data_IF_316146170273
#
_entry.id   IF_316146170273
#
_cell.length_a   1.000
_cell.length_b   1.000
_cell.length_c   1.000
_cell.angle_alpha   90.00
_cell.angle_beta   90.00
_cell.angle_gamma   90.00
#
_symmetry.space_group_name_H-M   'P 1'
#
loop_
_entity.id
_entity.type
_entity.pdbx_description
1 polymer ?
#
# COMPACT_ATOMS: atom_id res chain seq x y z
N UNK A 1 -15.82 31.24 -3.43
CA UNK A 1 -15.81 30.27 -2.62
C UNK A 1 -15.62 28.31 -3.60
N UNK A 2 -16.96 28.49 -3.74
CA UNK A 2 -17.06 26.86 -4.01
C UNK A 2 -16.15 26.16 -5.38
N UNK A 3 -16.13 27.24 -6.41
CA UNK A 3 -14.99 26.87 -7.28
C UNK A 3 -13.56 26.71 -7.03
N UNK A 4 -13.49 27.29 -5.76
CA UNK A 4 -12.10 26.99 -5.24
C UNK A 4 -12.21 25.92 -4.54
N UNK A 5 -12.93 25.37 -3.44
CA UNK A 5 -12.50 24.30 -3.01
C UNK A 5 -12.83 23.00 -3.79
N UNK A 6 -13.42 23.15 -4.59
CA UNK A 6 -13.95 21.75 -5.97
C UNK A 6 -12.44 21.47 -6.67
N UNK A 7 -11.80 23.14 -6.83
CA UNK A 7 -10.86 22.82 -7.74
C UNK A 7 -9.62 21.89 -6.59
N UNK A 8 -9.33 22.77 -5.55
CA UNK A 8 -8.64 22.03 -4.32
C UNK A 8 -8.90 20.60 -4.12
N UNK A 9 -9.84 19.95 -4.01
CA UNK A 9 -10.42 18.60 -3.86
C UNK A 9 -10.09 17.79 -5.01
N UNK A 10 -10.29 18.27 -6.19
CA UNK A 10 -9.99 17.90 -7.91
C UNK A 10 -8.24 17.51 -7.71
N UNK A 11 -7.00 18.13 -7.24
CA UNK A 11 -5.91 18.83 -7.39
C UNK A 11 -5.58 17.29 -6.40
N UNK A 12 -5.80 17.91 -4.80
CA UNK A 12 -5.62 16.66 -3.81
C UNK A 12 -6.09 15.50 -4.78
N UNK A 13 -6.86 14.95 -5.23
CA UNK A 13 -7.50 13.85 -5.60
C UNK A 13 -6.59 13.35 -6.44
N UNK A 14 -5.71 14.04 -7.58
CA UNK A 14 -5.30 13.77 -8.98
C UNK A 14 -4.15 13.44 -8.36
N UNK A 15 -3.23 13.99 -7.05
CA UNK A 15 -1.87 13.70 -6.02
C UNK A 15 -1.90 11.97 -5.82
N UNK A 16 -3.01 12.25 -4.67
CA UNK A 16 -3.63 10.35 -4.32
C UNK A 16 -3.38 9.10 -5.96
N UNK A 17 -4.15 9.63 -6.69
CA UNK A 17 -3.88 8.50 -7.76
C UNK A 17 -2.69 8.81 -8.44
N UNK A 18 -2.35 10.03 -8.43
CA UNK A 18 -0.42 9.62 -8.99
C UNK A 18 0.20 8.35 -7.72
N UNK A 19 0.05 8.97 -6.72
CA UNK A 19 1.01 7.93 -5.00
C UNK A 19 0.67 6.83 -5.52
N UNK A 20 -0.71 6.21 -5.42
CA UNK A 20 -1.62 5.06 -5.74
C UNK A 20 -1.63 3.97 -6.66
N UNK A 21 -1.49 4.84 -8.10
CA UNK A 21 -1.60 4.54 -9.26
C UNK A 21 -0.18 4.45 -10.42
N UNK A 22 0.68 5.50 -9.74
CA UNK A 22 2.15 6.01 -10.53
C UNK A 22 3.00 4.57 -11.00
N UNK A 23 3.30 5.19 -12.25
CA UNK A 23 4.25 3.85 -12.91
C UNK A 23 5.63 4.17 -12.31
N UNK A 24 6.09 5.13 -12.10
CA UNK A 24 7.21 5.85 -12.09
C UNK A 24 7.85 7.40 -11.34
N UNK A 25 7.81 7.56 -9.81
CA UNK A 25 8.06 5.83 -8.79
C UNK A 25 7.01 5.14 -9.33
N UNK A 26 6.83 3.81 -8.53
CA UNK A 26 6.18 2.75 -8.59
C UNK A 26 4.64 3.27 -7.59
N UNK A 27 3.46 3.37 -7.75
CA UNK A 27 2.42 3.88 -6.73
C UNK A 27 2.11 2.42 -6.08
N UNK A 28 1.07 2.60 -4.66
CA UNK A 28 0.80 1.66 -3.72
C UNK A 28 0.23 0.45 -4.40
N UNK A 29 0.00 0.59 -5.74
CA UNK A 29 -0.94 -1.05 -6.42
C UNK A 29 0.39 -1.47 -6.66
N UNK A 30 0.90 -1.09 -7.60
CA UNK A 30 1.84 -2.13 -8.03
C UNK A 30 2.77 -2.80 -7.17
N UNK A 31 3.35 -1.76 -6.02
CA UNK A 31 3.81 -2.51 -4.83
C UNK A 31 3.05 -3.57 -4.00
N UNK A 32 1.74 -3.27 -4.07
CA UNK A 32 0.99 -4.13 -2.87
C UNK A 32 0.67 -5.26 -4.24
N UNK A 33 0.88 -5.60 -5.15
CA UNK A 33 0.60 -6.38 -6.26
C UNK A 33 2.14 -7.45 -6.01
N UNK A 34 3.17 -6.66 -6.42
CA UNK A 34 4.16 -7.50 -6.22
C UNK A 34 4.38 -7.96 -4.99
N UNK A 35 4.29 -7.51 -3.97
CA UNK A 35 4.21 -8.03 -2.51
C UNK A 35 3.51 -9.17 -2.34
N UNK A 36 2.01 -9.05 -2.26
CA UNK A 36 1.41 -9.86 -2.03
C UNK A 36 1.65 -11.29 -2.66
N UNK A 37 1.57 -10.84 -4.20
CA UNK A 37 2.40 -11.98 -5.17
C UNK A 37 3.63 -12.94 -4.70
N UNK A 38 4.95 -12.17 -4.18
CA UNK A 38 5.50 -13.03 -3.87
C UNK A 38 5.13 -13.79 -2.47
N UNK A 39 4.11 -13.44 -1.46
CA UNK A 39 3.86 -14.14 -0.66
C UNK A 39 2.93 -15.17 -0.75
N UNK A 40 2.42 -14.76 -2.02
CA UNK A 40 1.59 -16.03 -2.39
C UNK A 40 2.46 -16.94 -3.35
N UNK A 41 3.40 -16.85 -3.69
CA UNK A 41 4.39 -17.95 -4.29
C UNK A 41 5.03 -18.00 -2.80
N UNK A 42 5.93 -17.87 -2.21
CA UNK A 42 6.49 -18.17 -0.56
C UNK A 42 5.05 -19.30 0.20
N UNK A 43 4.00 -18.88 0.05
CA UNK A 43 2.75 -19.97 0.72
C UNK A 43 2.41 -21.12 -0.45
N UNK A 44 2.99 -20.81 -1.57
CA UNK A 44 2.56 -22.40 -2.46
C UNK A 44 3.48 -23.11 -2.20
N UNK A 45 5.28 -22.97 -2.30
CA UNK A 45 6.65 -23.54 -2.27
C UNK A 45 7.19 -23.47 -1.17
N UNK A 46 7.14 -22.79 0.05
CA UNK A 46 7.17 -22.76 1.21
C UNK A 46 8.88 -22.54 1.25
N UNK A 47 9.62 -23.19 1.81
CA UNK A 47 11.16 -23.27 1.77
C UNK A 47 11.92 -23.56 0.40
N UNK A 48 10.72 -24.46 -0.49
CA UNK A 48 11.73 -24.88 -1.55
C UNK A 48 11.71 -23.48 -2.57
N UNK A 49 11.07 -22.77 -2.25
CA UNK A 49 11.06 -21.04 -3.09
C UNK A 49 12.81 -20.68 -2.93
N UNK A 50 13.40 -20.76 -1.62
CA UNK A 50 14.74 -20.54 -1.54
C UNK A 50 15.83 -21.55 -2.52
N UNK A 51 15.35 -22.56 -2.83
CA UNK A 51 16.23 -23.41 -3.67
C UNK A 51 15.84 -23.24 -4.82
N UNK A 52 14.86 -22.47 -5.61
CA UNK A 52 14.67 -22.15 -6.77
C UNK A 52 15.28 -20.73 -7.26
N UNK A 53 15.24 -19.59 -5.79
CA UNK A 53 16.35 -18.90 -6.29
C UNK A 53 16.36 -17.85 -4.98
N UNK A 54 17.80 -18.17 -4.05
CA UNK A 54 18.13 -17.50 -2.82
C UNK A 54 17.31 -16.05 -2.27
N UNK A 55 17.95 -15.46 -3.56
CA UNK A 55 17.80 -13.83 -3.91
C UNK A 55 16.16 -13.60 -3.46
N UNK A 56 15.04 -14.15 -3.73
CA UNK A 56 13.89 -14.21 -3.64
C UNK A 56 13.95 -13.63 -2.00
N UNK A 57 14.19 -14.50 -0.76
CA UNK A 57 13.85 -13.66 0.34
C UNK A 57 14.08 -12.55 0.73
N UNK A 58 15.70 -11.78 0.21
CA UNK A 58 15.75 -10.40 0.82
C UNK A 58 14.63 -9.53 -0.32
N UNK A 59 13.96 -9.73 -1.30
CA UNK A 59 13.94 -9.33 -2.31
C UNK A 59 12.02 -9.06 -1.79
N UNK A 60 11.81 -10.52 -1.04
CA UNK A 60 9.93 -9.89 -0.27
C UNK A 60 10.26 -9.06 1.03
N UNK A 61 11.34 -8.97 2.05
CA UNK A 61 11.77 -7.89 3.11
C UNK A 61 11.90 -6.24 2.47
N UNK A 62 12.16 -6.29 0.62
CA UNK A 62 12.25 -5.54 0.50
C UNK A 62 11.13 -4.83 -0.18
N UNK A 63 10.30 -5.44 -0.62
CA UNK A 63 9.53 -5.15 -1.35
C UNK A 63 8.03 -4.73 0.05
N UNK A 64 8.61 -5.79 1.21
CA UNK A 64 7.39 -5.29 2.55
C UNK A 64 8.06 -3.84 2.80
N UNK A 65 9.17 -3.60 3.36
CA UNK A 65 9.56 -2.19 3.48
C UNK A 65 9.36 -1.22 2.52
N UNK A 66 9.21 -1.22 1.49
CA UNK A 66 8.69 0.03 0.19
C UNK A 66 7.65 -0.03 0.38
N UNK A 67 6.52 -1.33 0.50
CA UNK A 67 5.24 -1.17 0.44
C UNK A 67 4.82 -0.52 2.00
N UNK A 68 5.64 -0.43 3.02
CA UNK A 68 4.95 -0.05 4.57
C UNK A 68 5.31 1.40 4.34
N UNK A 69 6.68 1.63 4.08
CA UNK A 69 7.19 3.16 3.48
C UNK A 69 5.88 4.02 3.17
N UNK A 70 6.01 3.54 1.86
CA UNK A 70 4.51 4.05 0.86
C UNK A 70 3.40 4.50 1.42
N UNK A 71 2.76 3.26 2.19
CA UNK A 71 1.69 3.06 3.14
C UNK A 71 1.95 4.15 4.26
N UNK A 72 2.97 4.05 4.81
CA UNK A 72 3.00 5.19 6.11
C UNK A 72 3.20 6.19 5.68
N UNK A 73 3.39 7.05 4.56
CA UNK A 73 3.33 8.43 3.74
C UNK A 73 1.81 9.09 4.03
N UNK A 74 0.88 7.88 3.26
CA UNK A 74 -0.37 8.10 2.89
C UNK A 74 -1.23 8.10 4.30
N UNK A 75 -0.68 7.65 5.52
CA UNK A 75 -1.54 7.43 6.81
C UNK A 75 -0.77 8.11 7.85
N UNK A 76 0.21 8.90 7.52
CA UNK A 76 0.47 9.81 8.56
C UNK A 76 -0.49 11.22 9.48
N UNK A 77 -0.41 10.91 10.62
CA UNK A 77 -1.14 12.09 11.58
C UNK A 77 -1.74 13.38 10.64
N UNK A 78 -3.12 13.43 10.49
CA UNK A 78 -3.41 14.92 9.65
C UNK A 78 -2.56 16.50 10.27
N UNK A 79 -2.40 16.65 11.69
CA UNK A 79 -1.51 17.36 12.28
C UNK A 79 -0.26 17.67 11.84
N UNK A 80 0.44 15.88 11.38
CA UNK A 80 1.93 16.25 11.43
C UNK A 80 1.91 16.24 9.68
N UNK A 81 1.17 16.35 8.98
CA UNK A 81 0.83 15.57 6.94
C UNK A 81 -0.46 16.52 6.92
N UNK A 82 -0.15 17.63 5.82
CA UNK A 82 -1.91 17.51 5.64
C UNK A 82 -2.11 16.91 3.86
N UNK A 83 -1.07 16.21 3.66
CA UNK A 83 -0.80 15.09 2.59
C UNK A 83 -1.35 13.49 2.96
N UNK A 84 -1.68 13.62 4.87
CA UNK A 84 -2.34 12.60 5.04
C UNK A 84 -3.79 12.19 4.08
N UNK A 85 -4.39 10.95 3.89
CA UNK A 85 -5.30 10.78 3.65
C UNK A 85 -6.92 11.00 4.77
N UNK A 86 -5.98 10.50 5.66
CA UNK A 86 -7.23 11.34 6.65
C UNK A 86 -7.13 12.99 6.87
N UNK A 87 -6.51 13.75 6.52
CA UNK A 87 -6.48 15.25 6.29
C UNK A 87 -7.56 15.21 5.13
N UNK A 88 -7.43 14.21 4.02
CA UNK A 88 -7.91 14.82 3.27
C UNK A 88 -9.63 14.24 3.18
N UNK A 89 -9.68 13.33 3.78
CA UNK A 89 -11.02 13.04 4.06
C UNK A 89 -11.80 14.31 5.26
N UNK A 90 -11.17 14.61 5.93
CA UNK A 90 -11.95 15.90 6.47
C UNK A 90 -11.98 17.31 6.25
N UNK A 91 -11.01 17.22 4.92
CA UNK A 91 -11.17 18.51 3.74
C UNK A 91 -12.59 17.80 3.25
N UNK A 92 -13.14 16.77 3.09
CA UNK A 92 -14.17 16.34 2.12
C UNK A 92 -15.49 16.42 2.86
N UNK A 93 -15.37 16.10 4.27
CA UNK A 93 -16.75 16.43 5.48
C UNK A 93 -16.55 17.71 5.39
N UNK A 94 -15.83 18.57 5.80
CA UNK A 94 -15.89 19.65 6.02
C UNK A 94 -16.25 20.42 4.95
N UNK A 95 -16.37 20.64 3.35
CA UNK A 95 -16.44 21.00 2.41
C UNK A 95 -17.51 20.10 1.85
N UNK A 96 -18.00 19.43 2.22
CA UNK A 96 -19.00 18.57 1.62
C UNK A 96 -20.09 19.31 0.32
N UNK A 97 -20.45 20.44 1.21
CA UNK A 97 -21.50 20.95 -0.01
C UNK A 97 -20.70 22.11 -0.89
N UNK A 98 -19.82 21.96 -0.99
CA UNK A 98 -18.78 22.69 -2.26
C UNK A 98 -18.18 21.86 -3.21
N UNK A 99 -17.78 20.12 -2.53
CA UNK A 99 -18.03 19.36 -3.64
C UNK A 99 -18.57 18.59 -3.94
N UNK A 100 -18.69 18.37 -5.75
CA UNK A 100 -19.55 18.10 -6.89
C UNK A 100 -19.08 16.98 -7.27
N UNK A 101 -19.69 15.59 -7.10
CA UNK A 101 -19.61 14.39 -7.61
C UNK A 101 -20.61 14.21 -8.60
N UNK A 102 -20.76 13.62 -9.53
CA UNK A 102 -21.94 13.43 -10.67
C UNK A 102 -23.37 13.11 -10.32
N UNK A 103 -23.39 12.78 -9.08
CA UNK A 103 -24.71 12.33 -8.52
C UNK A 103 -25.17 13.66 -7.47
N UNK A 104 -24.47 14.59 -7.18
CA UNK A 104 -24.22 15.81 -6.43
C UNK A 104 -23.49 15.26 -5.40
N UNK A 105 -23.88 16.55 -4.49
CA UNK A 105 -22.62 16.55 -3.47
C UNK A 105 -22.32 15.19 -2.96
N UNK A 106 -20.63 14.57 -2.21
CA UNK A 106 -20.98 13.97 -1.60
C UNK A 106 -21.37 13.23 -0.21
N UNK A 107 -22.50 12.10 0.10
CA UNK A 107 -22.88 11.57 1.01
C UNK A 107 -22.13 11.97 2.18
N UNK A 108 -22.37 12.46 3.58
CA UNK A 108 -21.50 12.68 4.63
C UNK A 108 -21.44 11.13 5.12
N UNK A 109 -22.10 10.27 4.88
CA UNK A 109 -22.45 8.92 5.97
C UNK A 109 -20.89 8.13 5.01
N UNK A 110 -20.90 8.11 3.61
CA UNK A 110 -19.89 8.03 2.81
C UNK A 110 -18.66 7.80 3.12
N UNK A 111 -18.28 9.32 3.21
CA UNK A 111 -17.09 9.80 3.73
C UNK A 111 -16.45 9.25 5.31
N UNK A 112 -18.02 9.59 6.07
CA UNK A 112 -17.71 8.91 7.84
C UNK A 112 -17.24 7.27 8.09
N UNK A 113 -17.84 6.25 6.65
CA UNK A 113 -17.75 5.28 6.94
C UNK A 113 -16.39 4.90 6.32
N UNK A 114 -15.69 5.95 5.10
CA UNK A 114 -14.22 5.54 4.54
C UNK A 114 -13.57 5.95 5.71
N UNK A 115 -13.63 7.02 6.63
CA UNK A 115 -12.51 7.59 7.59
C UNK A 115 -12.71 6.55 8.79
N UNK A 116 -14.02 6.41 9.34
CA UNK A 116 -14.12 4.65 10.42
C UNK A 116 -13.07 3.87 9.72
N UNK A 117 -13.43 3.17 8.83
CA UNK A 117 -12.61 1.72 7.88
C UNK A 117 -10.91 2.03 8.24
N UNK A 118 -10.64 3.46 7.93
CA UNK A 118 -8.96 3.53 8.06
C UNK A 118 -8.97 3.64 9.85
N UNK A 119 -9.78 4.24 10.70
CA UNK A 119 -9.05 4.01 12.07
C UNK A 119 -9.67 2.80 12.71
N UNK A 120 -10.60 1.66 11.81
CA UNK A 120 -10.42 0.60 12.48
C UNK A 120 -9.25 -0.25 12.64
N UNK A 121 -8.38 0.39 11.74
CA UNK A 121 -7.20 -0.77 11.52
C UNK A 121 -6.22 0.18 11.52
N UNK A 122 -6.25 1.29 13.02
CA UNK A 122 -5.12 2.19 13.83
C UNK A 122 -4.32 1.21 14.61
N UNK A 123 -4.61 -0.13 14.78
CA UNK A 123 -3.49 -0.98 15.50
C UNK A 123 -2.43 -0.80 14.35
N UNK A 124 -2.59 -1.55 13.04
CA UNK A 124 -1.72 -2.25 11.74
C UNK A 124 -1.20 -0.47 11.61
N UNK A 125 -1.91 0.21 11.44
CA UNK A 125 -0.94 1.79 11.07
C UNK A 125 -0.08 2.57 12.28
N UNK A 126 -0.16 2.12 13.49
CA UNK A 126 0.90 2.21 14.30
C UNK A 126 2.19 1.76 14.49
N UNK A 127 1.57 0.02 14.15
CA UNK A 127 2.53 -0.81 13.38
C UNK A 127 3.59 -0.12 12.63
N UNK A 128 3.12 0.05 11.77
CA UNK A 128 3.81 0.76 10.65
C UNK A 128 4.32 1.66 10.64
N UNK A 129 3.70 2.32 11.20
CA UNK A 129 4.68 3.94 11.45
C UNK A 129 5.88 3.60 12.67
N UNK A 130 5.51 2.74 13.55
CA UNK A 130 6.94 1.96 14.59
C UNK A 130 7.98 1.44 14.20
N UNK A 131 7.72 0.63 13.00
CA UNK A 131 8.44 0.46 12.34
C UNK A 131 9.40 1.35 11.27
N UNK A 132 8.74 2.02 10.68
CA UNK A 132 9.36 3.01 10.27
C UNK A 132 10.07 3.96 10.72
N UNK A 133 9.49 4.83 11.67
CA UNK A 133 10.33 5.91 12.76
C UNK A 133 11.14 5.00 13.44
N UNK A 134 10.93 4.10 14.12
CA UNK A 134 12.20 3.30 14.71
C UNK A 134 13.26 1.89 14.34
N UNK A 135 13.04 2.22 13.30
CA UNK A 135 13.77 1.10 12.34
C UNK A 135 14.02 1.18 11.27
N UNK A 136 13.31 1.82 9.55
CA UNK A 136 13.54 1.70 8.33
C UNK A 136 14.34 3.09 8.49
N UNK A 137 13.35 3.99 9.31
CA UNK A 137 14.33 5.64 8.86
C UNK A 137 15.02 6.47 10.27
N UNK A 138 14.89 5.65 11.15
CA UNK A 138 16.05 6.21 11.94
C UNK A 138 16.71 4.74 12.78
N UNK A 139 18.32 4.65 13.06
CA UNK A 139 18.88 4.32 14.45
C UNK A 139 18.89 4.11 15.96
N UNK A 140 16.98 4.20 16.13
CA UNK A 140 16.94 3.99 17.25
C UNK A 140 17.96 2.79 18.02
N UNK A 141 18.64 3.54 19.21
CA UNK A 141 19.65 2.99 20.17
C UNK A 141 19.21 1.71 20.63
N UNK A 142 17.32 1.04 20.55
CA UNK A 142 17.08 -0.27 20.81
C UNK A 142 17.26 -1.17 20.09
N UNK A 143 16.59 -0.52 18.94
CA UNK A 143 16.93 -1.93 17.57
C UNK A 143 17.94 -1.91 16.60
N UNK A 144 18.90 -0.89 17.13
CA UNK A 144 20.20 -0.91 16.55
C UNK A 144 21.27 -2.21 17.39
N UNK A 145 20.65 -2.34 18.82
CA UNK A 145 21.61 -3.37 19.52
C UNK A 145 20.58 -4.43 19.23
N UNK A 146 19.36 -4.49 19.41
CA UNK A 146 18.47 -6.13 19.16
C UNK A 146 17.75 -5.73 17.84
N UNK A 147 18.14 -5.84 16.63
CA UNK A 147 17.05 -5.64 15.37
C UNK A 147 15.70 -6.66 15.52
N UNK A 148 15.96 -7.76 15.66
CA UNK A 148 14.96 -8.52 15.46
C UNK A 148 13.86 -7.97 16.89
N UNK A 149 14.14 -7.37 17.91
CA UNK A 149 12.97 -7.22 18.59
C UNK A 149 11.86 -5.90 17.73
N UNK A 150 12.01 -5.26 17.05
CA UNK A 150 10.97 -4.39 16.18
C UNK A 150 10.03 -5.22 15.75
N UNK A 151 9.99 -6.59 15.85
CA UNK A 151 9.35 -7.53 15.23
C UNK A 151 8.24 -7.91 16.23
N UNK A 152 8.49 -7.88 17.74
CA UNK A 152 7.75 -7.90 19.03
C UNK A 152 7.00 -6.49 19.40
N UNK A 153 7.97 -5.53 19.30
CA UNK A 153 7.45 -4.36 19.72
C UNK A 153 6.13 -4.06 18.69
N UNK A 154 6.74 -3.79 17.45
CA UNK A 154 5.27 -3.53 16.35
C UNK A 154 4.80 -4.83 15.39
N UNK A 155 4.12 -5.99 16.54
CA UNK A 155 4.06 -6.82 15.33
C UNK A 155 3.02 -6.23 14.37
N UNK A 156 3.18 -7.29 12.84
CA UNK A 156 2.30 -6.88 12.26
C UNK A 156 2.33 -7.89 10.71
N UNK A 157 0.90 -8.54 10.68
CA UNK A 157 0.45 -9.44 9.91
C UNK A 157 0.58 -8.81 8.57
N UNK A 158 1.07 -9.57 7.67
CA UNK A 158 0.66 -9.37 6.15
C UNK A 158 -0.27 -8.80 5.52
N UNK A 159 -1.35 -9.83 5.88
CA UNK A 159 -2.79 -9.89 5.59
C UNK A 159 -3.49 -8.80 6.36
N UNK A 160 -3.01 -8.33 7.00
CA UNK A 160 -3.84 -6.64 8.18
C UNK A 160 -2.98 -6.09 7.35
N UNK A 161 -2.14 -5.69 6.56
CA UNK A 161 -1.24 -4.71 6.14
C UNK A 161 -1.94 -4.95 4.81
N UNK A 162 -2.17 -6.00 3.86
CA UNK A 162 -2.95 -6.20 2.58
C UNK A 162 -4.23 -5.38 2.69
N UNK A 163 -5.21 -5.85 3.51
CA UNK A 163 -6.17 -5.02 3.99
C UNK A 163 -6.45 -3.43 4.42
N UNK A 164 -5.47 -3.10 5.32
CA UNK A 164 -5.28 -1.45 4.86
C UNK A 164 -4.69 -1.39 3.55
N UNK A 165 -3.89 -1.36 2.71
CA UNK A 165 -3.47 -0.55 1.70
C UNK A 165 -4.48 -0.80 0.70
N UNK A 166 -5.61 -2.28 0.32
CA UNK A 166 -6.62 -2.21 -0.13
C UNK A 166 -7.90 -1.35 0.40
N UNK A 167 -7.90 -0.88 1.78
CA UNK A 167 -8.55 0.41 2.03
C UNK A 167 -7.99 1.69 1.48
N UNK A 168 -7.20 2.24 1.65
CA UNK A 168 -6.50 3.29 1.14
C UNK A 168 -6.60 3.42 -0.32
N UNK A 169 -6.57 1.93 -1.23
CA UNK A 169 -6.74 2.33 -2.86
C UNK A 169 -8.21 2.42 -2.71
N UNK A 170 -9.37 1.22 -2.15
CA UNK A 170 -10.62 2.23 -2.33
C UNK A 170 -11.20 3.03 -2.35
N UNK A 171 -10.64 3.98 -0.83
CA UNK A 171 -11.12 5.30 -0.93
C UNK A 171 -11.08 6.37 -2.11
N UNK A 172 -9.70 6.09 -2.44
CA UNK A 172 -9.06 7.16 -3.87
C UNK A 172 -9.86 6.74 -5.25
N UNK A 173 -10.09 5.84 -5.18
CA UNK A 173 -10.70 4.54 -6.47
C UNK A 173 -12.16 5.66 -6.49
N UNK A 174 -12.94 5.35 -5.37
CA UNK A 174 -14.39 5.35 -5.00
C UNK A 174 -14.53 6.78 -5.37
N UNK A 175 -13.64 7.93 -4.72
CA UNK A 175 -13.84 9.21 -5.01
C UNK A 175 -13.38 9.90 -7.10
N UNK A 176 -12.60 8.94 -7.25
CA UNK A 176 -12.35 8.94 -8.73
C UNK A 176 -13.54 8.78 -9.70
N UNK A 177 -14.15 7.36 -9.59
CA UNK A 177 -15.43 7.14 -9.84
C UNK A 177 -16.65 7.92 -9.97
N UNK A 178 -16.85 8.43 -8.56
CA UNK A 178 -17.57 9.36 -8.41
C UNK A 178 -17.73 10.54 -8.86
N UNK A 179 -16.87 11.04 -9.13
CA UNK A 179 -16.24 12.86 -10.16
C UNK A 179 -16.15 12.16 -11.26
N UNK A 180 -15.49 11.60 -11.74
CA UNK A 180 -15.63 11.18 -13.38
C UNK A 180 -16.22 9.78 -14.24
N UNK A 181 -16.44 9.35 -13.54
CA UNK A 181 -17.26 7.90 -13.81
C UNK A 181 -16.49 7.39 -14.99
N UNK A 182 -14.87 7.38 -13.86
CA UNK A 182 -13.85 6.43 -14.42
C UNK A 182 -12.98 6.32 -13.24
N UNK A 183 -11.81 5.70 -13.41
CA UNK A 183 -10.92 5.48 -12.35
C UNK A 183 -9.63 5.11 -13.08
N UNK A 184 -8.55 5.51 -13.01
CA UNK A 184 -7.36 4.97 -13.18
C UNK A 184 -7.42 3.21 -12.94
N UNK A 185 -6.78 2.84 -14.42
CA UNK A 185 -7.10 1.66 -14.81
C UNK A 185 -5.90 0.23 -14.02
N UNK A 186 -6.14 -0.39 -12.78
CA UNK A 186 -5.44 -1.23 -12.13
C UNK A 186 -4.50 -1.59 -12.81
N UNK A 187 -3.19 -1.88 -12.70
CA UNK A 187 -1.93 -2.61 -13.12
C UNK A 187 -1.48 -3.84 -12.16
N UNK A 188 -2.78 -4.07 -11.60
CA UNK A 188 -1.98 -4.93 -10.49
C UNK A 188 -2.11 -6.22 -11.26
N UNK A 189 -3.02 -6.80 -11.90
CA UNK A 189 -2.78 -8.17 -12.30
C UNK A 189 -1.96 -8.33 -13.57
N UNK A 190 -1.04 -7.20 -14.35
CA UNK A 190 0.12 -7.36 -14.71
C UNK A 190 1.29 -7.79 -13.82
N UNK A 191 1.41 -6.67 -13.30
CA UNK A 191 2.63 -7.01 -11.86
C UNK A 191 2.58 -8.83 -11.03
N UNK A 192 1.32 -9.43 -11.42
CA UNK A 192 0.75 -10.53 -10.57
C UNK A 192 1.26 -11.29 -11.62
N UNK A 193 1.29 -10.89 -13.06
CA UNK A 193 1.05 -11.96 -14.09
C UNK A 193 2.88 -12.14 -13.79
N UNK A 194 3.27 -10.73 -13.53
CA UNK A 194 5.24 -10.45 -14.09
C UNK A 194 5.42 -11.36 -12.49
N UNK A 195 5.46 -11.37 -11.82
CA UNK A 195 5.82 -12.33 -10.40
C UNK A 195 5.58 -13.51 -10.45
N UNK A 196 4.40 -14.16 -11.47
CA UNK A 196 4.15 -15.43 -11.49
C UNK A 196 5.47 -16.34 -12.45
N UNK A 197 5.02 -15.53 -13.60
CA UNK A 197 6.02 -15.63 -14.47
C UNK A 197 7.86 -15.70 -13.91
N UNK A 198 8.28 -14.65 -13.96
CA UNK A 198 9.62 -14.70 -13.00
C UNK A 198 9.83 -15.98 -11.92
N UNK A 199 9.04 -16.24 -10.84
CA UNK A 199 9.14 -17.45 -10.23
C UNK A 199 8.96 -18.59 -10.87
N UNK A 200 8.41 -18.85 -12.25
CA UNK A 200 8.31 -19.72 -12.60
C UNK A 200 9.49 -19.90 -14.06
N UNK A 201 10.20 -18.82 -13.95
CA UNK A 201 10.92 -18.76 -15.27
C UNK A 201 12.63 -18.83 -14.06
N UNK A 202 12.81 -18.77 -13.36
CA UNK A 202 13.40 -19.42 -12.50
C UNK A 202 13.77 -20.42 -12.10
N UNK A 203 12.52 -21.63 -11.43
CA UNK A 203 12.54 -22.80 -11.28
C UNK A 203 12.85 -23.64 -12.66
N UNK A 204 12.57 -22.77 -13.78
CA UNK A 204 12.63 -23.79 -15.25
C UNK A 204 14.26 -23.61 -15.57
N UNK A 205 14.92 -22.57 -15.27
CA UNK A 205 15.95 -22.18 -15.58
C UNK A 205 17.01 -22.92 -14.14
N UNK A 206 16.68 -22.93 -13.05
CA UNK A 206 17.31 -23.94 -12.02
C UNK A 206 17.20 -25.39 -12.63
N UNK A 207 16.22 -26.04 -12.65
CA UNK A 207 16.03 -27.40 -13.40
C UNK A 207 16.73 -27.63 -14.20
N UNK A 208 17.00 -26.67 -15.28
CA UNK A 208 17.64 -26.85 -16.45
C UNK A 208 19.44 -26.72 -16.49
N UNK A 209 20.26 -26.00 -15.33
CA UNK A 209 21.18 -25.39 -15.34
C UNK A 209 22.11 -26.08 -14.23
N UNK A 210 20.77 -26.57 -13.15
CA UNK A 210 21.79 -27.19 -11.82
C UNK A 210 20.66 -28.82 -11.76
N UNK A 211 20.66 -29.85 -12.50
CA UNK A 211 19.64 -30.85 -12.33
C UNK A 211 19.70 -31.49 -10.70
N UNK A 212 18.71 -31.57 -10.08
CA UNK A 212 18.62 -32.68 -9.06
C UNK A 212 18.84 -31.68 -7.14
N UNK A 213 19.11 -30.71 -7.48
CA UNK A 213 18.71 -29.51 -7.09
C UNK A 213 17.17 -29.14 -6.68
N UNK A 214 16.45 -29.47 -7.15
CA UNK A 214 14.98 -29.40 -6.67
C UNK A 214 14.21 -30.34 -6.70
N UNK A 215 14.51 -31.62 -6.65
CA UNK A 215 14.33 -32.90 -6.42
C UNK A 215 14.71 -33.67 -4.56
#
# INVERSE_FOLDING_TARGET
>A
MKGSIQANYEERLSRYVTLIQGAEPPGLVPKLAVYRELLRQHSMHGDRLWKIEPVLHPLIFAAETDLYLATARLLEEPRRAEGSLFAFLHFCMKNQANITWKSGPPPVEVLEKQFNELESRRSTINAIMGRRDKFFAHLDKRYFKEPARIYVDYPLEADDVIALVNAVIGVITEHQWKLKESAAISVAEFYTICVDNMVRNLEAGRRKNFPGQLD
#
